data_IF_587387724517
#
_entry.id   IF_587387724517
#
_cell.length_a   1.000
_cell.length_b   1.000
_cell.length_c   1.000
_cell.angle_alpha   90.00
_cell.angle_beta   90.00
_cell.angle_gamma   90.00
#
_symmetry.space_group_name_H-M   'P 1'
#
loop_
_entity.id
_entity.type
_entity.pdbx_description
1 polymer ?
#
# COMPACT_ATOMS: atom_id res chain seq x y z
N UNK A 1 -10.61 -17.80 21.35
CA UNK A 1 -10.83 -18.89 20.18
C UNK A 1 -9.55 -19.04 19.16
N UNK A 2 -9.07 -20.20 18.92
CA UNK A 2 -7.84 -20.27 18.01
C UNK A 2 -8.41 -20.40 16.86
N UNK A 3 -8.07 -18.88 15.86
CA UNK A 3 -8.07 -19.05 14.85
C UNK A 3 -7.53 -19.88 13.70
N UNK A 4 -8.11 -20.80 13.31
CA UNK A 4 -7.95 -22.07 12.65
C UNK A 4 -6.91 -21.69 11.06
N UNK A 5 -5.57 -21.92 11.19
CA UNK A 5 -4.94 -21.47 10.15
C UNK A 5 -4.96 -22.45 9.05
N UNK A 6 -5.14 -21.68 7.80
CA UNK A 6 -5.03 -22.45 6.73
C UNK A 6 -3.80 -22.90 6.27
N UNK A 7 -3.35 -23.57 5.29
CA UNK A 7 -1.76 -24.05 5.30
C UNK A 7 -1.01 -23.35 5.02
N UNK A 8 -1.23 -22.09 5.11
CA UNK A 8 -0.85 -20.57 5.52
C UNK A 8 -0.89 -20.11 6.75
N UNK A 9 0.26 -19.94 7.70
CA UNK A 9 0.18 -19.27 8.71
C UNK A 9 -0.67 -17.81 8.75
N UNK A 10 -1.47 -17.95 8.43
CA UNK A 10 -2.19 -16.64 7.44
C UNK A 10 -3.37 -16.40 8.38
N UNK A 11 -3.85 -15.26 8.97
CA UNK A 11 -5.87 -15.34 9.66
C UNK A 11 -6.31 -15.80 8.47
N UNK A 12 -7.58 -16.18 8.86
CA UNK A 12 -8.74 -16.99 7.31
C UNK A 12 -9.19 -15.55 6.87
N UNK A 13 -9.09 -14.81 7.66
CA UNK A 13 -9.57 -13.12 6.17
C UNK A 13 -8.58 -12.45 5.58
N UNK A 14 -7.12 -13.03 5.67
CA UNK A 14 -5.79 -12.94 4.82
C UNK A 14 -6.03 -13.70 4.03
N UNK A 15 -5.84 -14.58 3.63
CA UNK A 15 -5.85 -16.22 3.05
C UNK A 15 -6.49 -15.40 1.42
N UNK A 16 -8.33 -15.08 1.54
CA UNK A 16 -8.92 -15.11 -0.29
C UNK A 16 -7.77 -13.35 -0.76
N UNK A 17 -7.21 -12.52 -0.59
CA UNK A 17 -6.10 -11.31 -0.56
C UNK A 17 -5.06 -11.83 -0.89
N UNK A 18 -4.61 -13.00 -0.06
CA UNK A 18 -3.58 -13.36 -0.48
C UNK A 18 -3.15 -14.18 -1.88
N UNK A 19 -4.83 -14.96 -2.06
CA UNK A 19 -4.80 -15.69 -3.71
C UNK A 19 -4.73 -15.20 -4.46
N UNK A 20 -5.71 -13.88 -3.96
CA UNK A 20 -6.08 -13.05 -5.54
C UNK A 20 -4.53 -12.31 -5.97
N UNK A 21 -3.51 -12.19 -5.04
CA UNK A 21 -2.24 -11.97 -5.64
C UNK A 21 -1.07 -12.69 -6.33
N UNK A 22 -1.85 -13.82 -6.13
CA UNK A 22 -1.15 -15.28 -6.76
C UNK A 22 -0.67 -16.24 -5.82
N UNK A 23 -0.55 -16.04 -4.84
CA UNK A 23 -0.31 -16.76 -3.35
C UNK A 23 1.60 -16.99 -3.41
N UNK A 24 1.98 -15.54 -3.21
CA UNK A 24 3.56 -15.47 -3.28
C UNK A 24 3.71 -16.18 -1.87
N UNK A 25 5.78 -16.94 -1.96
CA UNK A 25 6.05 -17.58 -0.74
C UNK A 25 6.37 -16.42 0.82
N UNK A 26 5.65 -16.52 1.60
CA UNK A 26 5.84 -15.87 2.72
C UNK A 26 7.37 -16.19 3.29
N UNK A 27 7.69 -17.27 3.34
CA UNK A 27 8.97 -17.44 3.84
C UNK A 27 10.33 -16.61 3.07
N UNK A 28 10.20 -16.62 1.66
CA UNK A 28 11.14 -15.99 1.08
C UNK A 28 11.15 -14.39 1.56
N UNK A 29 10.25 -13.56 1.72
CA UNK A 29 9.75 -12.24 1.79
C UNK A 29 10.04 -11.68 3.05
N UNK A 30 9.93 -13.17 4.34
CA UNK A 30 10.16 -12.59 5.76
C UNK A 30 10.91 -11.57 6.06
N UNK A 31 10.34 -10.93 7.20
CA UNK A 31 11.53 -9.67 7.88
C UNK A 31 12.74 -10.28 8.40
N UNK A 32 14.01 -9.98 7.90
CA UNK A 32 15.56 -10.20 8.60
C UNK A 32 15.59 -9.16 9.59
N UNK A 33 15.64 -9.59 10.92
CA UNK A 33 16.16 -8.31 12.13
C UNK A 33 17.18 -8.47 12.73
N UNK A 34 17.62 -9.37 12.26
CA UNK A 34 19.19 -9.81 13.11
C UNK A 34 20.45 -10.11 11.82
N UNK A 35 21.65 -10.13 12.23
CA UNK A 35 22.58 -10.38 11.13
C UNK A 35 23.26 -9.23 11.07
N UNK A 36 23.82 -8.67 9.59
CA UNK A 36 24.44 -8.07 9.12
C UNK A 36 23.87 -6.78 8.67
N UNK A 37 24.06 -5.75 9.21
CA UNK A 37 23.38 -4.43 8.76
C UNK A 37 22.62 -4.00 7.83
N UNK A 38 23.56 -4.60 6.55
CA UNK A 38 22.98 -4.14 5.05
C UNK A 38 22.22 -5.71 4.55
N UNK A 39 21.94 -6.86 5.26
CA UNK A 39 21.17 -7.86 4.95
C UNK A 39 19.79 -7.48 5.88
N UNK A 40 19.58 -6.94 6.85
CA UNK A 40 18.54 -6.62 7.82
C UNK A 40 17.27 -5.77 6.57
N UNK A 41 15.59 -6.17 6.75
CA UNK A 41 15.33 -5.81 5.73
C UNK A 41 13.80 -6.60 6.64
N UNK A 42 13.64 -4.86 7.28
CA UNK A 42 11.94 -5.16 8.13
C UNK A 42 11.18 -3.29 7.47
N UNK A 43 10.19 -3.26 8.14
CA UNK A 43 9.25 -2.12 8.25
C UNK A 43 8.03 -2.47 6.89
N UNK A 44 6.97 -1.49 6.97
CA UNK A 44 6.06 -1.84 6.11
C UNK A 44 6.66 -1.69 4.58
N UNK A 45 5.84 -1.96 3.57
CA UNK A 45 6.04 -2.59 2.23
C UNK A 45 4.58 -2.34 2.00
N UNK A 46 4.40 -2.23 0.41
CA UNK A 46 3.15 -1.70 -0.46
C UNK A 46 2.70 -3.69 -0.57
N UNK A 47 1.85 -3.12 -0.67
CA UNK A 47 0.90 -4.68 -0.28
C UNK A 47 0.60 -5.99 0.89
N UNK A 48 1.32 -5.37 1.98
CA UNK A 48 1.64 -5.69 3.22
C UNK A 48 0.24 -6.21 3.45
N UNK A 49 -0.21 -7.16 4.00
CA UNK A 49 -1.33 -7.40 4.83
C UNK A 49 -1.38 -7.18 5.87
N UNK A 50 -2.27 -6.17 6.51
CA UNK A 50 -2.25 -5.66 7.59
C UNK A 50 -3.21 -5.40 8.48
N UNK A 51 -3.11 -5.25 10.15
CA UNK A 51 -4.20 -5.42 10.97
C UNK A 51 -4.50 -4.04 11.36
N UNK A 52 -4.95 -2.82 11.51
CA UNK A 52 -5.23 -1.50 12.14
C UNK A 52 -6.10 -1.22 13.27
N UNK A 53 -5.40 -1.05 14.35
CA UNK A 53 -6.40 -0.45 15.31
C UNK A 53 -6.64 0.92 15.44
N UNK A 54 -7.95 1.65 15.31
CA UNK A 54 -7.74 2.87 15.23
C UNK A 54 -8.66 3.16 17.07
N UNK A 55 -8.61 4.32 17.14
CA UNK A 55 -8.74 5.23 18.27
C UNK A 55 -9.90 5.21 18.61
N UNK A 56 -10.66 4.50 19.89
CA UNK A 56 -12.51 3.82 19.73
C UNK A 56 -13.14 6.08 19.95
N UNK A 57 -12.33 6.80 19.94
CA UNK A 57 -12.80 7.59 20.39
C UNK A 57 -13.44 8.33 19.01
N UNK A 58 -12.80 7.99 18.05
CA UNK A 58 -13.09 8.42 16.70
C UNK A 58 -14.63 8.11 16.28
N UNK A 59 -14.77 7.18 16.68
CA UNK A 59 -16.01 6.31 15.97
C UNK A 59 -17.38 6.37 17.30
N UNK A 60 -18.30 5.94 16.09
CA UNK A 60 -19.54 4.99 16.98
C UNK A 60 -19.24 3.65 17.55
N UNK A 61 -20.03 4.07 19.12
CA UNK A 61 -19.61 2.75 20.06
C UNK A 61 -20.04 1.41 19.20
N UNK A 62 -20.67 1.11 17.70
CA UNK A 62 -21.19 -0.10 17.24
C UNK A 62 -20.24 0.00 16.09
N UNK A 63 -19.16 0.81 15.97
CA UNK A 63 -18.51 0.28 14.65
C UNK A 63 -17.21 -0.20 15.01
N UNK A 64 -16.70 -0.91 14.03
CA UNK A 64 -15.70 -1.62 14.35
C UNK A 64 -14.15 -1.00 13.92
N UNK A 65 -13.81 -1.05 15.49
CA UNK A 65 -12.53 -0.23 15.49
C UNK A 65 -10.92 -0.43 14.65
N UNK A 66 -11.25 -1.62 13.76
CA UNK A 66 -10.01 -2.85 13.62
C UNK A 66 -10.16 -2.75 11.95
N UNK A 67 -9.10 -2.14 11.33
CA UNK A 67 -9.15 -2.34 10.04
C UNK A 67 -8.47 -3.56 9.09
N UNK A 68 -8.80 -4.31 8.62
CA UNK A 68 -8.19 -5.63 7.73
C UNK A 68 -7.91 -5.58 6.69
N UNK A 69 -6.87 -5.70 5.83
CA UNK A 69 -6.54 -6.11 4.55
C UNK A 69 -5.60 -5.59 4.09
N UNK A 70 -5.00 -5.32 2.63
CA UNK A 70 -3.97 -4.82 2.05
C UNK A 70 -3.56 -3.38 2.17
N UNK A 71 -1.99 -3.54 2.64
CA UNK A 71 -2.20 -1.84 2.25
C UNK A 71 -1.55 -1.43 1.06
N UNK A 72 -2.19 -0.49 0.58
CA UNK A 72 -1.94 0.07 -0.82
C UNK A 72 -0.84 1.28 -0.91
N UNK A 73 -1.05 2.25 -0.16
CA UNK A 73 -0.35 3.43 0.04
C UNK A 73 0.04 3.85 1.72
N UNK A 74 1.01 4.18 1.89
CA UNK A 74 1.21 4.79 3.07
C UNK A 74 1.83 6.48 3.08
N UNK A 75 1.03 7.72 3.04
CA UNK A 75 1.18 9.15 2.86
C UNK A 75 1.94 9.51 4.10
N UNK A 76 1.59 11.49 4.08
CA UNK A 76 3.00 11.13 5.17
C UNK A 76 1.14 11.67 6.74
N UNK A 77 -0.03 11.80 6.22
CA UNK A 77 -1.07 11.96 7.00
C UNK A 77 -1.73 10.92 6.69
N UNK A 78 -1.54 9.98 5.69
CA UNK A 78 -2.81 9.09 5.95
C UNK A 78 -2.49 8.25 5.18
N UNK A 79 -3.51 6.55 5.75
CA UNK A 79 -2.87 5.38 4.81
C UNK A 79 -4.36 4.76 4.17
N UNK A 80 -3.94 3.89 3.28
CA UNK A 80 -5.17 3.83 2.16
C UNK A 80 -4.89 2.14 2.36
N UNK A 81 -5.75 1.54 2.36
CA UNK A 81 -5.91 -0.13 2.83
C UNK A 81 -7.26 -0.66 1.68
N UNK A 82 -7.13 -1.75 1.26
CA UNK A 82 -7.91 -2.62 0.54
C UNK A 82 -8.64 -3.28 1.56
N UNK A 83 -9.55 -3.20 2.18
CA UNK A 83 -10.05 -4.24 3.09
C UNK A 83 -10.30 -5.66 2.78
N UNK A 84 -10.47 -6.39 3.59
CA UNK A 84 -11.33 -7.87 3.20
C UNK A 84 -12.97 -7.77 2.91
N UNK A 85 -13.21 -7.04 2.72
CA UNK A 85 -14.81 -6.07 2.53
C UNK A 85 -14.74 -5.92 0.56
N UNK A 86 -13.30 -5.94 0.19
CA UNK A 86 -13.15 -5.04 -1.04
C UNK A 86 -13.31 -3.51 -1.47
N UNK A 87 -13.27 -2.78 -0.25
CA UNK A 87 -13.45 -1.61 0.17
C UNK A 87 -12.09 -0.92 0.09
N UNK A 88 -11.56 0.12 -0.19
CA UNK A 88 -10.64 0.98 -0.48
C UNK A 88 -10.94 2.42 1.04
N UNK A 89 -10.49 2.26 1.84
CA UNK A 89 -10.81 3.12 2.80
C UNK A 89 -9.46 4.07 3.13
N UNK A 90 -9.77 5.33 3.57
CA UNK A 90 -8.44 5.83 3.92
C UNK A 90 -8.97 6.60 4.97
N UNK A 91 -7.41 5.96 5.78
CA UNK A 91 -7.48 6.33 7.22
C UNK A 91 -6.20 7.80 7.73
N UNK A 92 -6.81 8.70 8.46
CA UNK A 92 -6.21 9.40 8.86
C UNK A 92 -4.70 9.09 10.04
N UNK A 93 -3.56 9.35 9.80
CA UNK A 93 -2.77 8.62 10.51
C UNK A 93 -2.87 8.97 12.01
N UNK A 94 -3.55 10.20 12.47
CA UNK A 94 -3.66 11.05 14.22
C UNK A 94 -4.93 9.93 14.99
N UNK A 95 -5.36 9.01 14.27
CA UNK A 95 -6.08 8.30 14.73
C UNK A 95 -5.86 6.91 14.50
N UNK A 96 -4.57 6.45 14.16
CA UNK A 96 -4.35 5.19 14.16
C UNK A 96 -3.70 4.72 15.66
N UNK A 97 -3.93 3.89 16.27
CA UNK A 97 -3.45 3.19 17.62
C UNK A 97 -2.49 2.32 17.28
N UNK A 98 -2.41 1.12 16.55
CA UNK A 98 -1.39 0.84 15.97
C UNK A 98 -1.45 -0.20 14.89
N UNK A 99 -0.73 -0.65 13.93
CA UNK A 99 -0.52 -0.91 12.87
C UNK A 99 0.55 -2.50 13.18
N UNK A 100 -0.72 -4.13 12.58
CA UNK A 100 -0.12 -5.02 13.09
C UNK A 100 0.50 -5.60 11.62
N UNK A 101 1.57 -5.65 11.34
CA UNK A 101 1.93 -6.49 10.41
C UNK A 101 1.73 -8.25 9.96
N UNK A 102 0.99 -8.62 9.40
CA UNK A 102 0.36 -10.08 9.19
C UNK A 102 1.21 -10.61 8.59
N UNK A 103 1.76 -9.89 7.39
CA UNK A 103 2.49 -10.69 6.27
C UNK A 103 3.16 -9.97 5.32
N UNK A 104 4.13 -10.17 4.60
CA UNK A 104 4.80 -9.25 3.21
C UNK A 104 4.40 -10.13 2.67
N UNK A 105 3.89 -8.99 1.89
CA UNK A 105 3.35 -10.43 0.48
C UNK A 105 4.12 -9.92 -0.85
N UNK A 106 5.11 -8.40 -0.53
CA UNK A 106 6.38 -8.32 -1.51
C UNK A 106 8.02 -8.56 -1.05
N UNK A 107 9.05 -8.79 -1.90
CA UNK A 107 10.12 -8.47 -1.30
C UNK A 107 10.55 -6.98 -1.17
N UNK A 108 11.70 -7.29 0.03
CA UNK A 108 12.23 -5.81 0.40
C UNK A 108 12.21 -4.64 -0.77
N UNK A 109 11.89 -3.28 -1.08
CA UNK A 109 11.83 -2.48 -1.91
C UNK A 109 13.30 -2.40 -2.87
N UNK A 110 14.93 -2.84 -2.13
CA UNK A 110 15.55 -2.93 -2.79
C UNK A 110 16.05 -4.40 -3.48
N UNK A 111 15.27 -5.31 -3.81
CA UNK A 111 15.00 -6.64 -4.05
C UNK A 111 13.55 -6.57 -5.03
N UNK A 112 13.19 -5.91 -4.88
CA UNK A 112 11.64 -5.66 -5.87
C UNK A 112 11.94 -5.18 -7.32
N UNK A 113 12.14 -6.13 -8.33
CA UNK A 113 12.50 -5.74 -9.42
C UNK A 113 11.25 -5.49 -10.37
N UNK A 114 10.20 -5.99 -9.79
CA UNK A 114 8.95 -5.69 -10.83
C UNK A 114 8.57 -4.12 -10.35
N UNK A 115 9.10 -3.58 -9.04
CA UNK A 115 7.98 -2.24 -8.11
C UNK A 115 9.10 -1.36 -9.22
N UNK A 116 10.48 -1.82 -9.04
CA UNK A 116 11.16 -0.58 -9.48
C UNK A 116 11.00 -0.33 -11.13
N UNK A 117 10.73 -1.50 -11.61
CA UNK A 117 10.29 -1.50 -13.22
C UNK A 117 9.31 -0.60 -13.36
N UNK A 118 8.25 -0.60 -12.46
CA UNK A 118 6.60 -0.33 -12.61
C UNK A 118 7.29 1.28 -12.47
N UNK A 119 7.20 2.09 -11.33
CA UNK A 119 8.11 3.31 -10.67
C UNK A 119 8.67 3.49 -12.00
N UNK A 120 9.78 3.09 -12.22
CA UNK A 120 10.41 4.10 -13.49
C UNK A 120 9.91 3.88 -14.66
N UNK A 121 8.85 3.39 -15.07
CA UNK A 121 7.47 3.36 -16.18
C UNK A 121 6.83 4.24 -15.98
N UNK A 122 5.84 4.47 -14.80
CA UNK A 122 5.25 5.55 -14.13
C UNK A 122 5.92 6.38 -14.66
N UNK A 123 6.96 7.08 -13.52
CA UNK A 123 7.65 8.15 -14.06
C UNK A 123 8.05 8.77 -15.67
N UNK A 124 8.54 7.51 -16.28
CA UNK A 124 8.52 8.32 -17.94
C UNK A 124 6.88 8.56 -18.44
N UNK A 125 6.29 8.22 -18.03
CA UNK A 125 4.90 8.62 -18.54
C UNK A 125 3.99 9.95 -18.32
N UNK A 126 4.56 9.73 -16.86
CA UNK A 126 4.39 11.40 -16.21
C UNK A 126 4.55 12.49 -16.98
N UNK A 127 6.34 11.94 -17.09
CA UNK A 127 7.08 13.23 -17.97
C UNK A 127 6.49 13.43 -19.46
N UNK A 128 5.76 12.44 -20.26
CA UNK A 128 5.71 12.44 -21.52
C UNK A 128 4.22 13.36 -21.22
N UNK A 129 3.67 13.07 -20.21
CA UNK A 129 2.09 13.68 -20.20
C UNK A 129 2.50 15.30 -20.14
N UNK A 130 3.52 15.68 -19.20
CA UNK A 130 3.39 17.16 -19.03
C UNK A 130 4.01 17.59 -20.13
N UNK A 131 5.12 16.87 -21.04
CA UNK A 131 5.51 17.50 -21.95
C UNK A 131 4.57 17.93 -23.32
N UNK A 132 3.66 17.21 -23.21
CA UNK A 132 2.44 17.13 -24.00
C UNK A 132 1.27 18.25 -24.05
N UNK A 133 0.83 18.06 -22.59
CA UNK A 133 0.49 19.51 -21.61
C UNK A 133 0.89 20.64 -22.53
N UNK A 134 2.77 20.67 -21.77
CA UNK A 134 3.15 21.86 -22.15
C UNK A 134 3.10 22.53 -23.67
N UNK A 135 3.57 21.14 -24.64
CA UNK A 135 3.01 21.76 -26.45
C UNK A 135 1.70 22.51 -26.31
N UNK A 136 0.46 21.83 -25.92
CA UNK A 136 -0.94 22.21 -26.32
C UNK A 136 -0.96 24.00 -25.51
N UNK A 137 -0.47 23.65 -24.24
CA UNK A 137 -0.62 25.44 -23.62
C UNK A 137 0.45 26.07 -24.53
N UNK A 138 1.30 26.00 -25.37
CA UNK A 138 2.54 27.03 -25.99
C UNK A 138 1.62 27.12 -27.30
N UNK A 139 1.20 26.26 -28.03
CA UNK A 139 0.23 25.91 -29.49
C UNK A 139 -1.10 26.86 -29.36
N UNK A 140 -1.35 27.23 -28.03
CA UNK A 140 -2.33 28.26 -27.64
C UNK A 140 -2.48 30.05 -27.05
N UNK A 141 -1.30 29.31 -27.01
CA UNK A 141 -0.19 31.01 -26.26
C UNK A 141 0.02 32.50 -27.83
N UNK A 142 -0.09 31.76 -28.86
CA UNK A 142 0.01 32.60 -30.37
C UNK A 142 -1.48 32.91 -31.02
N UNK A 143 -2.70 32.65 -30.21
CA UNK A 143 -3.89 33.07 -30.71
C UNK A 143 -5.03 33.48 -29.40
N UNK A 144 -4.47 34.39 -28.87
CA UNK A 144 -5.43 34.92 -27.58
C UNK A 144 -5.17 36.38 -27.39
N UNK A 145 -5.09 37.37 -29.01
CA UNK A 145 -5.85 38.68 -29.04
C UNK A 145 -6.96 38.82 -28.61
N UNK A 146 -7.35 38.02 -27.92
CA UNK A 146 -8.86 37.94 -27.61
C UNK A 146 -9.29 38.23 -25.96
N UNK A 147 -9.60 39.49 -25.51
CA UNK A 147 -10.28 39.80 -24.20
C UNK A 147 -9.18 40.53 -23.42
N UNK A 148 -9.02 42.02 -23.15
CA UNK A 148 -9.04 42.59 -22.25
C UNK A 148 -10.16 42.95 -21.27
#
# INVERSE_FOLDING_TARGET
MAKKTSDSDLPTWAVPIWEQMGSPSLADIASVHNGNLLERRHGLRKDDLVEILLDARAFKADEDIIIKGRLLSSGKTSIEVLTDSGEIVYLARDVIVKITLIAHTRPAYIDDKELLAFERADMKRRSSLHEKVEKEVKGRQDDSHLWG
#
